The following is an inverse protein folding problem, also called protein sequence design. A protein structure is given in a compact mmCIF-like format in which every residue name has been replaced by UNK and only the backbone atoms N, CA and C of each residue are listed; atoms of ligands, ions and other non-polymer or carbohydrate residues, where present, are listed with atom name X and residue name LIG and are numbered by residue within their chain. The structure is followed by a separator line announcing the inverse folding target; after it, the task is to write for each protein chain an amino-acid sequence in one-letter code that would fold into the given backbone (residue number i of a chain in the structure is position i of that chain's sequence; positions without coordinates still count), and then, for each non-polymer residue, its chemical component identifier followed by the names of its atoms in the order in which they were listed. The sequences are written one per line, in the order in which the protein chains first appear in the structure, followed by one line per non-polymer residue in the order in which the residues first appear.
data_IF_731422522786
#
_entry.id   IF_731422522786
#
_cell.length_a   1.000
_cell.length_b   1.000
_cell.length_c   1.000
_cell.angle_alpha   90.00
_cell.angle_beta   90.00
_cell.angle_gamma   90.00
#
_symmetry.space_group_name_H-M   'P 1'
#
loop_
_entity.id
_entity.type
_entity.pdbx_description
1 polymer ?
#
# COMPACT_ATOMS: atom_id res chain seq x y z
N UNK A 1 -14.13 52.10 31.42
CA UNK A 1 -15.72 53.08 31.48
C UNK A 1 -15.95 52.70 30.22
N UNK A 2 -17.20 52.78 30.09
CA UNK A 2 -17.76 52.16 28.54
C UNK A 2 -17.60 51.53 27.47
N UNK A 3 -18.06 50.28 26.98
CA UNK A 3 -19.44 49.97 27.25
C UNK A 3 -19.72 50.03 25.32
N UNK A 4 -20.64 49.22 24.55
CA UNK A 4 -21.26 48.67 23.54
C UNK A 4 -20.16 48.16 22.18
N UNK A 5 -20.55 47.18 21.94
CA UNK A 5 -21.95 46.12 21.29
C UNK A 5 -22.31 46.94 20.03
N UNK A 6 -22.21 45.75 19.05
CA UNK A 6 -23.14 45.51 18.00
C UNK A 6 -23.31 43.60 17.34
N UNK A 7 -24.01 43.21 17.51
CA UNK A 7 -24.30 42.48 16.41
C UNK A 7 -25.12 42.61 15.25
N UNK A 8 -24.84 42.20 14.30
CA UNK A 8 -25.80 41.73 13.52
C UNK A 8 -25.95 40.25 12.82
N UNK A 9 -26.21 39.53 11.98
CA UNK A 9 -26.25 38.31 11.01
C UNK A 9 -26.17 38.79 9.88
N UNK A 10 -26.38 37.44 9.09
CA UNK A 10 -26.87 37.37 7.56
C UNK A 10 -25.90 36.03 7.01
N UNK A 11 -26.27 34.93 6.70
CA UNK A 11 -25.97 33.64 6.22
C UNK A 11 -25.65 34.36 4.67
N UNK A 12 -25.02 33.85 3.53
CA UNK A 12 -25.22 33.50 2.17
C UNK A 12 -23.76 32.96 1.91
N UNK A 13 -24.13 31.66 1.29
CA UNK A 13 -23.20 30.55 0.18
C UNK A 13 -23.25 31.42 -1.01
N UNK A 14 -21.85 31.82 -1.67
CA UNK A 14 -22.08 31.54 -3.21
C UNK A 14 -22.50 30.21 -3.94
N UNK A 15 -23.77 30.35 -4.68
CA UNK A 15 -23.99 29.64 -6.18
C UNK A 15 -23.32 29.67 -6.97
N UNK A 16 -22.07 28.37 -7.50
CA UNK A 16 -21.79 28.87 -8.88
C UNK A 16 -22.72 28.25 -9.78
N UNK A 17 -22.68 28.98 -10.31
CA UNK A 17 -23.50 29.08 -11.85
C UNK A 17 -22.58 28.11 -13.07
N UNK A 18 -23.07 26.65 -13.32
CA UNK A 18 -22.48 26.14 -14.61
C UNK A 18 -23.70 26.75 -16.00
N UNK A 19 -22.78 27.28 -16.65
CA UNK A 19 -23.76 27.30 -18.25
C UNK A 19 -23.01 26.15 -19.04
N UNK A 20 -24.21 25.33 -19.62
CA UNK A 20 -24.11 24.42 -20.30
C UNK A 20 -23.93 24.61 -21.91
N UNK A 21 -22.82 24.73 -22.30
CA UNK A 21 -22.30 24.70 -23.69
C UNK A 21 -23.28 23.14 -24.47
N UNK A 22 -24.24 23.24 -25.20
CA UNK A 22 -25.04 22.79 -25.87
C UNK A 22 -23.80 21.67 -27.11
N UNK A 23 -23.02 21.26 -26.97
CA UNK A 23 -22.73 20.94 -28.22
C UNK A 23 -23.80 20.49 -28.63
N UNK A 24 -23.16 21.15 -30.62
CA UNK A 24 -24.12 20.90 -32.04
C UNK A 24 -24.03 19.71 -32.87
N UNK A 25 -24.84 18.91 -33.04
CA UNK A 25 -24.42 17.48 -33.63
C UNK A 25 -24.90 17.82 -35.28
N UNK A 26 -23.62 17.88 -36.47
CA UNK A 26 -24.17 18.19 -37.58
C UNK A 26 -24.58 16.76 -38.03
N UNK A 27 -25.77 17.26 -38.64
CA UNK A 27 -26.36 16.44 -39.97
C UNK A 27 -26.12 16.00 -41.23
N UNK A 28 -25.25 15.19 -41.69
CA UNK A 28 -25.23 14.47 -42.67
C UNK A 28 -26.16 13.60 -43.37
N UNK A 29 -26.28 14.27 -45.12
CA UNK A 29 -27.38 13.47 -45.47
C UNK A 29 -26.60 12.84 -46.53
N UNK A 30 -26.98 11.62 -46.64
CA UNK A 30 -25.98 10.11 -47.71
C UNK A 30 -27.35 9.29 -48.16
N UNK A 31 -27.11 9.76 -49.56
CA UNK A 31 -27.63 8.82 -51.16
C UNK A 31 -28.43 7.71 -50.43
N UNK A 32 -29.58 7.76 -50.99
CA UNK A 32 -30.17 5.99 -51.13
C UNK A 32 -29.70 4.94 -52.17
N UNK A 33 -29.23 3.88 -51.77
CA UNK A 33 -28.42 2.99 -52.69
C UNK A 33 -29.49 1.34 -52.45
N UNK A 34 -30.31 1.24 -52.93
CA UNK A 34 -30.81 -0.21 -53.42
C UNK A 34 -29.81 -1.25 -53.54
N UNK A 35 -29.90 -2.46 -52.62
CA UNK A 35 -29.24 -3.76 -52.73
C UNK A 35 -30.26 -4.90 -52.64
N UNK A 36 -30.92 -5.68 -53.21
CA UNK A 36 -31.82 -6.65 -53.22
C UNK A 36 -30.71 -8.03 -52.71
N UNK A 37 -30.72 -8.29 -51.86
CA UNK A 37 -30.45 -9.86 -51.84
C UNK A 37 -31.60 -10.91 -50.52
N UNK A 38 -32.23 -12.00 -51.14
CA UNK A 38 -33.01 -12.56 -49.80
C UNK A 38 -32.04 -13.25 -49.03
N UNK A 39 -33.22 -13.68 -48.29
CA UNK A 39 -32.49 -14.51 -46.58
C UNK A 39 -33.86 -14.48 -45.98
N UNK A 40 -34.46 -15.96 -46.28
CA UNK A 40 -35.60 -16.72 -45.35
C UNK A 40 -34.87 -17.00 -44.11
N UNK A 41 -35.30 -16.80 -42.67
CA UNK A 41 -35.20 -17.77 -41.93
C UNK A 41 -36.37 -17.13 -40.63
N UNK A 42 -36.98 -18.36 -40.23
CA UNK A 42 -38.41 -18.47 -39.93
C UNK A 42 -38.53 -17.97 -38.60
N UNK A 43 -39.99 -17.44 -38.78
CA UNK A 43 -40.85 -17.44 -37.46
C UNK A 43 -40.70 -18.74 -36.86
N UNK A 44 -39.81 -18.97 -35.26
CA UNK A 44 -40.65 -19.47 -34.07
C UNK A 44 -39.87 -19.15 -33.42
N UNK A 45 -40.26 -18.81 -32.20
CA UNK A 45 -40.48 -19.10 -30.31
C UNK A 45 -40.92 -17.98 -29.68
N UNK A 46 -41.90 -18.21 -29.17
CA UNK A 46 -42.77 -17.19 -28.07
C UNK A 46 -41.59 -17.81 -26.69
N UNK A 47 -40.82 -16.61 -26.33
CA UNK A 47 -40.39 -16.27 -25.27
C UNK A 47 -41.53 -15.29 -24.48
N UNK A 48 -41.72 -15.41 -23.51
CA UNK A 48 -42.11 -14.78 -22.03
C UNK A 48 -41.83 -13.47 -22.20
N UNK A 49 -42.77 -12.37 -21.91
CA UNK A 49 -42.48 -11.14 -21.85
C UNK A 49 -42.91 -10.96 -20.16
N UNK A 50 -41.62 -11.37 -19.74
CA UNK A 50 -41.65 -11.55 -17.87
C UNK A 50 -41.83 -9.42 -17.75
N UNK A 51 -42.88 -9.27 -17.42
CA UNK A 51 -43.29 -8.01 -17.22
C UNK A 51 -42.31 -7.74 -15.90
N UNK A 52 -41.57 -7.08 -15.87
CA UNK A 52 -40.56 -6.19 -14.46
C UNK A 52 -41.62 -5.54 -13.94
N UNK A 53 -42.77 -5.77 -13.44
CA UNK A 53 -43.42 -4.91 -12.74
C UNK A 53 -42.89 -4.34 -11.26
N UNK A 54 -42.61 -3.04 -11.54
CA UNK A 54 -41.97 -2.58 -10.56
C UNK A 54 -42.68 -2.35 -9.34
N UNK A 55 -42.71 -2.87 -8.83
CA UNK A 55 -44.20 -2.06 -7.41
C UNK A 55 -43.89 -0.76 -6.76
N UNK A 56 -44.44 0.04 -7.82
CA UNK A 56 -44.26 1.62 -7.38
C UNK A 56 -44.86 2.01 -5.93
N UNK A 57 -44.18 1.93 -5.06
CA UNK A 57 -44.55 2.17 -3.18
C UNK A 57 -44.41 3.77 -3.16
N UNK A 58 -45.43 4.16 -2.78
CA UNK A 58 -46.48 5.50 -3.13
C UNK A 58 -45.85 7.00 -2.14
N UNK A 59 -44.14 6.35 -2.21
CA UNK A 59 -43.31 7.62 -1.91
C UNK A 59 -41.67 8.01 -2.12
N UNK A 60 -41.47 6.54 -3.01
CA UNK A 60 -39.64 6.87 -3.36
C UNK A 60 -39.44 8.01 -4.64
N UNK A 61 -38.82 8.79 -4.39
CA UNK A 61 -38.42 9.37 -5.12
C UNK A 61 -37.68 8.45 -6.31
N UNK A 62 -37.39 9.25 -7.96
CA UNK A 62 -36.87 8.56 -9.00
C UNK A 62 -34.83 8.56 -8.49
N UNK A 63 -34.91 9.42 -7.28
CA UNK A 63 -33.29 9.22 -6.89
C UNK A 63 -33.23 7.80 -5.90
N UNK A 64 -33.83 7.87 -4.89
CA UNK A 64 -34.19 6.49 -4.23
C UNK A 64 -34.11 4.92 -4.87
N UNK A 65 -34.79 4.88 -5.69
CA UNK A 65 -34.61 3.80 -6.87
C UNK A 65 -33.44 3.85 -7.83
N UNK A 66 -32.62 5.41 -8.28
CA UNK A 66 -31.68 5.22 -9.03
C UNK A 66 -30.19 4.66 -7.63
N UNK A 67 -30.35 4.97 -6.70
CA UNK A 67 -29.45 4.41 -5.56
C UNK A 67 -29.78 3.50 -5.43
N UNK A 68 -31.06 2.93 -4.88
CA UNK A 68 -31.35 1.00 -4.99
C UNK A 68 -30.91 0.44 -6.14
N UNK A 69 -31.01 1.05 -7.29
CA UNK A 69 -30.18 0.29 -8.36
C UNK A 69 -28.88 -0.29 -8.00
N UNK A 70 -28.28 0.72 -8.01
CA UNK A 70 -26.86 1.34 -7.90
C UNK A 70 -26.32 0.07 -6.63
N UNK A 71 -26.97 0.29 -5.49
CA UNK A 71 -26.63 -0.82 -4.57
C UNK A 71 -27.18 -2.22 -4.90
N UNK A 72 -27.91 -2.71 -5.61
CA UNK A 72 -28.31 -4.25 -5.96
C UNK A 72 -27.41 -4.37 -7.05
N UNK A 73 -26.45 -3.43 -8.12
CA UNK A 73 -25.75 -3.78 -9.00
C UNK A 73 -24.49 -3.89 -8.34
N UNK A 74 -23.98 -3.29 -6.89
CA UNK A 74 -22.55 -3.51 -6.74
C UNK A 74 -22.86 -4.99 -5.62
N UNK A 75 -23.98 -5.31 -5.52
CA UNK A 75 -24.33 -6.71 -4.48
C UNK A 75 -24.05 -7.79 -5.48
N UNK A 76 -25.17 -7.86 -6.66
CA UNK A 76 -24.84 -8.69 -7.60
C UNK A 76 -23.77 -8.82 -8.39
N UNK A 77 -22.83 -7.74 -8.24
CA UNK A 77 -21.68 -7.98 -9.25
C UNK A 77 -20.59 -8.50 -8.61
N UNK A 78 -20.87 -9.64 -7.35
CA UNK A 78 -19.91 -10.04 -6.49
C UNK A 78 -19.71 -11.77 -6.98
N UNK A 79 -21.08 -11.84 -7.28
CA UNK A 79 -21.06 -13.75 -7.19
C UNK A 79 -21.33 -13.96 -9.00
N UNK A 80 -21.25 -13.03 -10.01
CA UNK A 80 -20.73 -12.88 -11.58
C UNK A 80 -19.45 -13.26 -11.58
N UNK A 81 -19.60 -13.46 -13.49
CA UNK A 81 -18.38 -14.16 -13.81
C UNK A 81 -17.46 -12.76 -13.78
N UNK A 82 -15.77 -13.23 -13.64
CA UNK A 82 -15.02 -12.07 -13.29
C UNK A 82 -14.81 -10.61 -14.30
N UNK A 83 -15.68 -10.76 -15.48
CA UNK A 83 -15.41 -9.98 -16.57
C UNK A 83 -16.10 -8.97 -16.34
N UNK A 84 -17.52 -8.67 -15.43
CA UNK A 84 -18.61 -7.50 -15.04
C UNK A 84 -18.27 -7.14 -13.98
N UNK A 85 -17.55 -7.23 -12.99
CA UNK A 85 -17.06 -6.53 -12.14
C UNK A 85 -16.78 -4.81 -12.33
N UNK A 86 -17.43 -3.76 -11.34
CA UNK A 86 -17.06 -2.68 -11.45
C UNK A 86 -15.01 -2.30 -11.86
N UNK A 87 -14.30 -1.28 -11.91
CA UNK A 87 -13.35 -0.59 -11.67
C UNK A 87 -12.94 -0.96 -10.51
N UNK A 88 -11.86 -1.90 -9.83
CA UNK A 88 -11.46 -2.02 -8.64
C UNK A 88 -9.65 -0.58 -8.40
N UNK A 89 -10.05 -0.53 -7.58
CA UNK A 89 -8.92 0.05 -6.97
C UNK A 89 -8.10 -0.88 -5.83
N UNK A 90 -7.02 -0.63 -5.65
CA UNK A 90 -6.30 -1.03 -4.73
C UNK A 90 -5.04 -0.54 -4.25
N UNK A 91 -4.56 -0.89 -3.59
CA UNK A 91 -3.41 0.43 -3.05
C UNK A 91 -2.55 -0.99 -2.36
N UNK A 92 -1.15 -0.48 -3.06
CA UNK A 92 0.50 -1.52 -2.56
C UNK A 92 1.42 -0.95 -1.64
N UNK A 93 1.65 -0.76 -0.90
CA UNK A 93 2.62 -0.16 0.18
C UNK A 93 3.98 -0.64 -0.06
N UNK A 94 5.17 -0.45 -0.46
CA UNK A 94 6.41 -0.92 -0.59
C UNK A 94 7.15 -0.37 0.29
N UNK A 95 7.66 -0.82 0.84
CA UNK A 95 8.98 -0.52 2.50
C UNK A 95 9.71 -1.22 2.40
N UNK A 96 11.25 -0.66 3.55
CA UNK A 96 12.10 -1.66 3.64
C UNK A 96 13.50 -0.81 3.52
N UNK A 97 14.61 -1.54 3.55
CA UNK A 97 16.18 -1.17 3.52
C UNK A 97 16.68 0.36 2.68
N UNK A 98 17.25 0.82 2.81
CA UNK A 98 17.88 1.81 1.86
C UNK A 98 18.56 1.00 0.59
N UNK A 99 18.63 0.99 -0.53
CA UNK A 99 19.10 0.45 -1.97
C UNK A 99 18.65 -0.92 -1.84
N UNK A 100 17.33 -1.21 -0.92
CA UNK A 100 16.99 -2.96 -1.22
C UNK A 100 16.42 -3.40 -2.90
N UNK A 101 16.28 -2.38 -3.34
CA UNK A 101 15.66 -2.49 -4.75
C UNK A 101 14.44 -2.19 -4.97
N UNK A 102 13.67 -1.81 -4.19
CA UNK A 102 11.77 -1.23 -3.96
C UNK A 102 11.68 -0.92 -5.46
N UNK A 103 12.17 0.47 -5.90
CA UNK A 103 12.27 1.54 -7.05
C UNK A 103 12.45 0.16 -8.09
N UNK A 104 13.17 -0.29 -8.21
CA UNK A 104 13.24 -1.38 -9.37
C UNK A 104 12.19 -2.41 -9.58
N UNK A 105 12.15 -3.04 -8.35
CA UNK A 105 10.87 -3.91 -8.18
C UNK A 105 9.77 -3.17 -8.37
N UNK A 106 9.32 -2.09 -8.77
CA UNK A 106 8.19 -0.91 -9.23
C UNK A 106 7.59 -0.97 -10.74
N UNK A 107 9.31 -0.27 -10.88
CA UNK A 107 10.06 -0.40 -12.35
C UNK A 107 9.70 -1.55 -13.64
N UNK A 108 9.95 -2.47 -12.81
CA UNK A 108 9.96 -3.91 -12.93
C UNK A 108 8.61 -4.11 -13.36
N UNK A 109 7.79 -4.00 -12.26
CA UNK A 109 6.48 -4.30 -12.42
C UNK A 109 5.65 -3.66 -13.52
N UNK A 110 5.30 -1.91 -14.02
CA UNK A 110 5.29 -1.27 -14.67
C UNK A 110 5.78 -1.51 -16.23
N UNK A 111 6.53 -2.49 -16.11
CA UNK A 111 6.71 -2.24 -17.54
C UNK A 111 7.69 -1.25 -17.68
N UNK A 112 8.47 -0.43 -16.76
CA UNK A 112 9.67 0.66 -17.54
C UNK A 112 11.21 0.42 -16.91
N UNK A 113 11.59 0.70 -18.19
CA UNK A 113 13.44 0.56 -18.76
C UNK A 113 14.10 2.23 -18.32
N UNK A 114 13.40 1.89 -16.99
CA UNK A 114 13.89 3.59 -16.44
C UNK A 114 15.15 3.42 -15.14
N UNK A 115 15.78 3.98 -14.73
CA UNK A 115 17.20 4.55 -14.20
C UNK A 115 16.45 3.92 -12.38
N UNK A 116 16.20 3.47 -11.92
CA UNK A 116 16.19 3.44 -10.30
C UNK A 116 16.50 4.60 -9.15
N UNK A 117 15.92 5.46 -9.45
CA UNK A 117 16.02 6.85 -8.66
C UNK A 117 16.06 6.78 -7.01
N UNK A 118 17.17 7.62 -6.47
CA UNK A 118 16.89 7.18 -4.92
C UNK A 118 15.62 7.89 -4.37
N UNK A 119 14.56 7.07 -3.70
CA UNK A 119 12.90 7.36 -3.09
C UNK A 119 13.15 8.53 -2.32
N UNK A 120 12.59 9.84 -2.12
CA UNK A 120 12.81 10.69 -1.28
C UNK A 120 11.29 10.41 -0.36
N UNK A 121 11.77 10.56 0.62
CA UNK A 121 10.53 10.37 1.61
C UNK A 121 9.54 9.83 1.44
N UNK A 122 8.38 10.12 1.11
CA UNK A 122 7.19 8.42 0.15
C UNK A 122 6.47 8.96 -1.27
N UNK A 123 7.46 8.25 -1.85
CA UNK A 123 6.64 8.33 -3.41
C UNK A 123 5.31 7.76 -3.63
N UNK A 124 4.47 8.30 -4.56
CA UNK A 124 3.29 7.76 -5.47
C UNK A 124 3.90 7.50 -6.42
N UNK A 125 3.02 6.62 -7.19
CA UNK A 125 3.03 5.82 -8.17
C UNK A 125 1.64 5.32 -8.83
N UNK A 126 0.89 4.82 -9.90
CA UNK A 126 0.23 4.41 -10.30
C UNK A 126 -0.04 3.60 -11.42
N UNK A 127 -0.33 2.08 -10.92
CA UNK A 127 -0.59 1.33 -12.50
C UNK A 127 -1.91 0.99 -13.33
N UNK A 128 -2.12 0.90 -14.25
CA UNK A 128 -3.29 0.42 -14.90
C UNK A 128 -3.79 -0.92 -15.72
N UNK A 129 -4.38 -1.47 -15.20
CA UNK A 129 -4.50 -3.03 -16.12
C UNK A 129 -5.88 -3.04 -16.57
N UNK A 130 -5.75 -3.25 -17.91
CA UNK A 130 -7.00 -3.57 -18.76
C UNK A 130 -7.53 -4.73 -18.60
N UNK A 131 -8.81 -4.60 -18.40
CA UNK A 131 -9.53 -5.97 -18.68
C UNK A 131 -10.01 -5.83 -20.25
N UNK A 132 -10.40 -7.41 -20.17
CA UNK A 132 -11.14 -7.27 -21.72
C UNK A 132 -12.24 -6.32 -22.27
N UNK A 133 -12.74 -5.62 -21.21
CA UNK A 133 -13.67 -5.23 -21.35
C UNK A 133 -13.48 -3.50 -21.04
N UNK A 134 -14.02 -1.79 -21.14
CA UNK A 134 -13.45 -0.83 -21.08
C UNK A 134 -13.17 -0.45 -19.77
N UNK A 135 -13.73 -0.61 -18.58
CA UNK A 135 -12.81 -0.59 -17.50
C UNK A 135 -11.46 -1.30 -17.07
N UNK A 136 -10.88 0.06 -16.64
CA UNK A 136 -9.60 -0.09 -15.96
C UNK A 136 -9.28 -0.77 -14.41
N UNK A 137 -8.47 -1.43 -14.18
CA UNK A 137 -7.93 -1.32 -13.19
C UNK A 137 -7.28 -0.62 -12.61
N UNK A 138 -7.31 0.05 -11.41
CA UNK A 138 -6.18 0.96 -10.68
C UNK A 138 -5.43 0.68 -9.59
N UNK A 139 -4.05 0.42 -9.79
CA UNK A 139 -2.66 0.32 -8.64
C UNK A 139 -2.51 1.26 -7.81
N UNK A 140 -2.84 1.92 -6.77
CA UNK A 140 -2.05 2.71 -6.29
C UNK A 140 -1.28 2.18 -5.34
N UNK A 141 0.32 2.54 -6.11
CA UNK A 141 1.36 2.28 -5.63
C UNK A 141 2.07 3.21 -4.59
N UNK A 142 2.67 3.36 -3.37
CA UNK A 142 3.41 3.67 -2.32
C UNK A 142 4.51 3.44 -2.32
N UNK A 143 5.83 4.23 -1.89
CA UNK A 143 7.12 4.10 -2.29
C UNK A 143 7.89 4.62 -0.62
N UNK A 144 8.13 3.96 0.21
CA UNK A 144 8.81 4.37 1.54
C UNK A 144 9.72 4.57 1.22
N UNK A 145 10.78 5.72 1.20
CA UNK A 145 12.24 5.96 1.00
C UNK A 145 12.72 6.39 2.78
N UNK A 146 14.40 6.69 2.34
CA UNK A 146 14.79 6.80 3.60
C UNK A 146 14.86 5.75 4.95
N UNK A 147 14.54 4.46 4.33
CA UNK A 147 14.50 3.16 5.74
C UNK A 147 13.64 2.96 6.70
N UNK A 148 14.07 3.25 8.06
CA UNK A 148 13.42 2.84 8.94
C UNK A 148 13.09 4.42 9.58
N UNK A 149 13.78 5.78 9.33
CA UNK A 149 13.42 7.25 9.49
C UNK A 149 12.21 7.60 9.47
N UNK A 150 11.62 7.71 8.24
CA UNK A 150 10.32 8.16 7.38
C UNK A 150 9.15 6.93 8.02
N UNK A 151 9.47 5.83 9.03
CA UNK A 151 8.06 4.95 9.20
C UNK A 151 6.97 5.26 9.57
N UNK A 152 6.76 6.81 9.73
CA UNK A 152 5.78 7.51 9.94
C UNK A 152 4.68 7.89 9.00
N UNK A 153 5.60 8.38 7.60
CA UNK A 153 4.77 8.12 6.49
C UNK A 153 3.99 7.31 5.96
N UNK A 154 4.23 5.80 6.63
CA UNK A 154 3.42 5.23 6.51
C UNK A 154 1.67 5.62 6.92
N UNK A 155 1.75 6.59 7.70
CA UNK A 155 0.73 6.77 8.16
C UNK A 155 -0.27 7.58 7.22
N UNK A 156 -0.15 8.17 5.69
CA UNK A 156 -0.67 8.45 4.95
C UNK A 156 -1.13 8.03 3.61
N UNK A 157 -0.23 6.88 3.52
CA UNK A 157 -0.59 5.39 2.37
C UNK A 157 -1.77 4.70 3.40
N UNK A 158 -1.79 4.55 4.46
CA UNK A 158 -2.39 3.64 4.91
C UNK A 158 -3.46 4.45 5.81
N UNK A 159 -4.73 4.84 5.19
CA UNK A 159 -6.16 5.04 5.81
C UNK A 159 -7.29 4.40 5.58
N UNK A 160 -8.49 4.50 6.14
CA UNK A 160 -9.97 4.53 6.30
C UNK A 160 -10.44 3.76 5.05
N UNK A 161 -10.02 4.54 3.82
CA UNK A 161 -10.68 4.20 2.71
C UNK A 161 -9.65 3.32 1.94
N UNK A 162 -8.00 3.30 1.91
CA UNK A 162 -7.19 1.94 1.38
C UNK A 162 -7.01 0.82 2.07
N UNK A 163 -7.29 0.71 3.44
CA UNK A 163 -7.13 -0.27 4.17
C UNK A 163 -7.70 -2.00 4.00
N UNK A 164 -9.11 -1.65 3.31
CA UNK A 164 -9.47 -2.87 2.53
C UNK A 164 -8.93 -3.71 2.17
N UNK A 165 -8.52 -2.95 1.08
CA UNK A 165 -7.74 -3.28 -0.40
C UNK A 165 -5.92 -2.82 -0.44
N UNK A 166 -5.80 -2.96 0.74
CA UNK A 166 -4.18 -2.53 0.75
C UNK A 166 -3.68 -3.85 0.83
N UNK A 167 -2.32 -3.63 0.00
CA UNK A 167 -1.16 -4.98 0.76
C UNK A 167 -0.03 -4.02 0.70
N UNK A 168 0.96 -4.95 1.53
CA UNK A 168 2.45 -4.51 1.77
C UNK A 168 3.16 -5.23 1.33
N UNK A 169 4.45 -4.49 0.57
CA UNK A 169 5.57 -5.28 0.55
C UNK A 169 7.21 -4.93 1.58
N UNK A 170 7.41 -5.97 2.18
CA UNK A 170 8.69 -5.43 3.17
C UNK A 170 9.91 -5.89 2.01
N UNK A 171 10.53 -5.25 1.58
CA UNK A 171 11.61 -5.50 0.66
C UNK A 171 13.14 -5.26 1.81
N UNK A 172 13.62 -6.04 1.99
CA UNK A 172 14.79 -6.40 2.89
C UNK A 172 15.93 -6.50 1.99
N UNK A 173 16.80 -6.37 2.40
CA UNK A 173 18.47 -6.23 1.91
C UNK A 173 19.49 -7.64 1.90
N UNK A 174 19.17 -8.13 1.26
CA UNK A 174 19.84 -10.40 1.96
C UNK A 174 21.22 -9.79 1.63
N UNK A 175 22.01 -8.43 0.93
CA UNK A 175 23.51 -8.24 1.28
C UNK A 175 23.80 -7.90 2.62
N UNK A 176 23.01 -7.58 3.60
CA UNK A 176 22.95 -6.58 4.67
C UNK A 176 22.30 -7.32 6.10
N UNK A 177 22.87 -8.57 6.30
CA UNK A 177 22.14 -9.21 7.39
C UNK A 177 22.25 -8.05 9.05
N UNK A 178 23.09 -7.20 9.05
CA UNK A 178 23.35 -6.85 10.41
C UNK A 178 22.39 -5.38 9.77
N UNK A 179 21.73 -5.19 9.31
CA UNK A 179 20.77 -4.53 9.11
C UNK A 179 18.96 -4.69 9.09
N UNK A 180 19.33 -5.75 8.77
CA UNK A 180 17.49 -6.69 8.20
C UNK A 180 17.10 -6.79 9.41
N UNK A 181 17.11 -7.17 10.77
CA UNK A 181 16.04 -7.16 11.75
C UNK A 181 16.15 -5.96 12.81
N UNK A 182 16.59 -5.13 12.72
CA UNK A 182 16.03 -4.16 12.95
C UNK A 182 15.11 -3.33 11.93
N UNK A 183 15.81 -3.33 10.78
CA UNK A 183 14.71 -2.65 9.48
C UNK A 183 13.40 -3.54 9.77
N UNK A 184 13.07 -4.65 9.75
CA UNK A 184 12.15 -5.63 9.64
C UNK A 184 11.38 -5.56 10.75
N UNK A 185 11.71 -4.95 12.08
CA UNK A 185 10.98 -4.85 13.55
C UNK A 185 10.55 -3.86 13.46
N UNK A 186 11.28 -3.14 13.35
CA UNK A 186 10.73 -1.22 13.17
C UNK A 186 9.57 -0.80 12.33
N UNK A 187 9.74 -1.78 11.09
CA UNK A 187 8.51 -1.36 9.71
C UNK A 187 7.19 -1.91 10.39
N UNK A 188 7.44 -3.15 10.27
CA UNK A 188 6.25 -4.28 10.39
C UNK A 188 5.41 -3.73 11.92
N UNK A 189 6.00 -3.21 12.65
CA UNK A 189 5.48 -2.60 13.99
C UNK A 189 4.66 -1.19 13.75
N UNK A 190 5.34 -0.58 12.94
CA UNK A 190 4.63 0.35 12.65
C UNK A 190 3.44 0.49 11.48
N UNK A 191 4.12 -0.64 10.71
CA UNK A 191 2.19 -0.73 9.64
C UNK A 191 1.53 -1.50 10.33
N UNK A 192 1.95 -2.24 11.34
CA UNK A 192 0.80 -2.97 12.17
C UNK A 192 -0.43 -1.70 13.36
N UNK A 193 0.53 -0.81 13.71
CA UNK A 193 0.04 0.26 14.31
C UNK A 193 -1.01 1.30 13.23
N UNK A 194 -0.92 1.33 12.28
CA UNK A 194 -1.44 2.36 11.28
C UNK A 194 -2.58 1.52 10.45
N UNK A 195 -2.33 0.23 10.23
CA UNK A 195 -3.22 -0.92 9.88
C UNK A 195 -4.52 -0.84 10.93
N UNK A 196 -4.03 -0.75 12.12
CA UNK A 196 -4.83 -1.52 13.11
C UNK A 196 -5.65 -0.19 13.69
N UNK A 197 -4.76 1.11 13.55
CA UNK A 197 -5.60 2.60 13.70
C UNK A 197 -6.60 2.30 12.57
N UNK A 198 -6.83 2.60 11.59
CA UNK A 198 -7.22 2.48 10.24
C UNK A 198 -8.45 1.23 10.30
N UNK A 199 -8.23 0.23 11.04
CA UNK A 199 -9.32 -0.55 10.68
C UNK A 199 -10.05 -0.29 12.09
N UNK A 200 -9.74 0.11 12.93
CA UNK A 200 -10.46 0.48 14.19
C UNK A 200 -11.15 1.85 13.79
N UNK A 201 -11.18 3.01 13.01
CA UNK A 201 -11.29 3.80 12.95
C UNK A 201 -12.56 3.53 11.87
N UNK A 202 -12.69 2.53 10.26
CA UNK A 202 -13.30 1.85 10.02
C UNK A 202 -14.06 0.95 10.45
N UNK A 203 -14.09 0.36 11.86
CA UNK A 203 -15.63 -0.63 12.21
C UNK A 203 -16.26 0.20 12.88
N UNK A 204 -15.85 1.68 13.52
CA UNK A 204 -16.72 2.48 13.83
C UNK A 204 -17.96 3.23 12.85
N UNK A 205 -17.37 3.23 11.65
CA UNK A 205 -18.15 3.73 10.65
C UNK A 205 -18.74 2.84 10.13
N UNK A 206 -18.20 1.58 9.82
CA UNK A 206 -18.71 0.11 9.15
C UNK A 206 -19.00 -1.25 10.30
N UNK A 207 -19.43 -1.63 11.06
CA UNK A 207 -19.32 -2.67 12.19
C UNK A 207 -19.56 -3.32 11.65
N UNK A 208 -18.23 -4.73 12.24
CA UNK A 208 -17.82 -5.95 11.44
C UNK A 208 -16.80 -6.02 10.37
N UNK A 209 -16.26 -5.25 9.89
CA UNK A 209 -15.39 -5.20 9.35
C UNK A 209 -14.47 -5.22 9.49
N UNK A 210 -13.73 -4.78 11.17
CA UNK A 210 -12.45 -5.36 11.86
C UNK A 210 -12.91 -7.48 11.94
N UNK A 211 -13.82 -7.43 11.96
CA UNK A 211 -14.07 -9.18 12.33
C UNK A 211 -13.92 -10.35 10.96
N UNK A 212 -14.34 -9.43 10.12
CA UNK A 212 -14.24 -9.58 8.32
C UNK A 212 -12.94 -9.75 7.66
N UNK A 213 -12.25 -8.42 8.16
CA UNK A 213 -10.71 -8.41 7.79
C UNK A 213 -9.71 -9.68 8.74
N UNK A 214 -9.96 -9.65 9.93
CA UNK A 214 -9.54 -10.67 10.60
C UNK A 214 -9.71 -12.11 10.38
N UNK A 215 -11.29 -12.52 9.95
CA UNK A 215 -11.46 -13.95 9.21
C UNK A 215 -10.86 -14.18 8.22
N UNK A 216 -10.57 -13.32 6.88
CA UNK A 216 -9.53 -13.42 5.83
C UNK A 216 -8.50 -13.65 6.06
N UNK A 217 -8.01 -13.18 7.04
CA UNK A 217 -6.55 -13.55 7.32
C UNK A 217 -6.41 -14.61 7.77
N UNK A 218 -7.08 -15.49 9.32
CA UNK A 218 -7.65 -16.26 9.49
C UNK A 218 -7.55 -17.88 9.08
N UNK A 219 -8.75 -17.42 7.30
CA UNK A 219 -8.71 -18.49 6.66
C UNK A 219 -7.96 -19.62 6.35
N UNK A 220 -6.56 -19.02 5.87
CA UNK A 220 -5.49 -19.64 5.24
C UNK A 220 -5.03 -20.62 6.54
N UNK A 221 -5.19 -20.50 8.12
CA UNK A 221 -5.07 -21.11 8.77
C UNK A 221 -6.02 -22.09 9.88
N UNK A 222 -6.91 -21.87 9.03
CA UNK A 222 -8.17 -22.73 9.45
C UNK A 222 -7.70 -24.50 10.08
N UNK A 223 -7.45 -25.20 9.41
CA UNK A 223 -6.83 -26.57 9.04
C UNK A 223 -5.62 -26.52 9.74
N UNK A 224 -4.73 -25.09 9.95
CA UNK A 224 -2.98 -25.28 9.80
C UNK A 224 -2.42 -25.65 11.50
N UNK A 225 -1.71 -26.54 11.81
CA UNK A 225 -1.58 -27.18 13.22
C UNK A 225 -0.65 -25.91 14.10
N UNK A 226 -0.27 -24.70 13.26
CA UNK A 226 0.89 -23.68 14.27
C UNK A 226 -0.87 -23.19 14.46
N UNK A 227 -1.69 -23.21 14.11
CA UNK A 227 -2.90 -21.79 14.32
C UNK A 227 -2.81 -20.90 15.48
N UNK A 228 -2.73 -21.61 16.98
CA UNK A 228 -2.66 -20.67 18.37
C UNK A 228 -1.24 -20.34 18.51
N UNK A 229 -0.52 -20.56 17.60
CA UNK A 229 1.14 -19.80 17.48
C UNK A 229 1.05 -18.80 16.56
N UNK A 230 0.54 -18.73 15.80
CA UNK A 230 1.01 -17.72 14.61
C UNK A 230 0.09 -16.50 15.00
N UNK A 231 0.37 -15.09 14.65
CA UNK A 231 -0.40 -13.79 14.67
C UNK A 231 -0.48 -13.36 13.26
N UNK A 232 -1.27 -13.66 12.33
CA UNK A 232 -1.21 -13.28 11.34
C UNK A 232 -1.26 -11.61 11.22
N UNK A 233 -0.93 -11.05 10.29
CA UNK A 233 -0.90 -9.78 9.98
C UNK A 233 -2.64 -9.15 9.64
N UNK A 234 -3.06 -8.46 9.60
CA UNK A 234 -4.47 -7.70 9.37
C UNK A 234 -4.75 -7.26 8.05
N UNK A 235 -3.45 -7.21 7.40
CA UNK A 235 -3.97 -6.81 5.97
C UNK A 235 -2.93 -7.70 5.14
N UNK A 236 -2.94 -8.35 3.87
CA UNK A 236 -1.91 -8.96 3.44
C UNK A 236 -0.31 -8.67 2.96
N UNK A 237 0.11 -9.55 3.72
CA UNK A 237 1.78 -8.76 3.85
C UNK A 237 2.89 -10.02 3.01
N UNK A 238 3.58 -9.56 2.49
CA UNK A 238 4.71 -10.12 1.48
C UNK A 238 6.16 -9.54 1.85
N UNK A 239 6.89 -10.45 2.29
CA UNK A 239 8.42 -10.62 2.76
C UNK A 239 9.35 -10.80 1.56
N UNK A 240 10.16 -9.95 1.06
CA UNK A 240 10.78 -10.06 -0.11
C UNK A 240 12.20 -9.61 -0.08
N UNK A 241 13.20 -10.83 -0.02
CA UNK A 241 14.84 -10.64 0.11
C UNK A 241 15.05 -10.14 -1.08
N UNK A 242 15.63 -9.04 -1.51
CA UNK A 242 15.89 -8.51 -2.43
C UNK A 242 17.83 -8.54 -2.62
N UNK A 243 18.12 -8.66 -3.26
CA UNK A 243 19.85 -8.90 -3.73
C UNK A 243 19.83 -10.18 -3.78
N UNK A 244 19.47 -11.44 -4.15
CA UNK A 244 19.40 -12.52 -3.64
C UNK A 244 20.95 -13.16 -5.04
N UNK A 245 20.96 -12.11 -6.00
CA UNK A 245 22.11 -12.20 -6.84
C UNK A 245 23.84 -12.27 -5.77
N UNK A 246 23.95 -11.66 -4.67
CA UNK A 246 24.88 -11.37 -3.76
C UNK A 246 24.58 -12.69 -2.56
N UNK A 247 23.69 -12.34 -1.62
CA UNK A 247 23.36 -13.75 -1.23
C UNK A 247 23.53 -14.87 -1.39
N UNK A 248 23.27 -15.48 -2.52
CA UNK A 248 23.51 -16.72 -3.52
C UNK A 248 25.08 -17.01 -2.87
N UNK A 249 25.99 -16.37 -2.98
CA UNK A 249 27.50 -16.21 -2.70
C UNK A 249 27.54 -16.03 -1.21
N UNK A 250 27.35 -16.30 -0.22
CA UNK A 250 26.96 -16.49 1.35
C UNK A 250 27.26 -17.24 1.45
N UNK A 251 28.05 -17.76 2.94
CA UNK A 251 28.69 -19.08 3.42
C UNK A 251 27.51 -20.15 3.98
N UNK A 252 27.17 -21.38 3.58
CA UNK A 252 26.14 -21.80 3.77
C UNK A 252 25.38 -21.74 5.22
N UNK A 253 26.06 -22.13 6.33
CA UNK A 253 25.85 -21.55 7.46
C UNK A 253 24.78 -19.94 7.53
N UNK A 254 25.65 -18.67 7.42
CA UNK A 254 24.80 -17.57 7.23
C UNK A 254 23.55 -18.04 6.57
N UNK A 255 23.51 -18.47 4.75
CA UNK A 255 22.69 -18.32 4.36
C UNK A 255 21.41 -19.52 5.35
N UNK A 256 21.57 -20.54 5.82
CA UNK A 256 20.37 -21.24 6.38
C UNK A 256 20.60 -20.35 7.63
N UNK A 257 20.52 -19.89 8.09
CA UNK A 257 20.44 -18.68 9.37
C UNK A 257 19.22 -17.65 9.14
N UNK A 258 19.73 -17.10 7.92
CA UNK A 258 18.62 -15.99 7.29
C UNK A 258 17.58 -16.67 6.58
N UNK A 259 17.64 -17.66 5.96
CA UNK A 259 16.55 -18.03 5.18
C UNK A 259 15.67 -18.47 6.55
N UNK A 260 15.91 -19.88 7.91
CA UNK A 260 15.08 -20.02 8.78
C UNK A 260 14.76 -18.91 9.06
N UNK A 261 15.07 -17.91 9.71
CA UNK A 261 14.70 -16.76 10.37
C UNK A 261 13.81 -15.99 9.61
N UNK A 262 13.97 -15.57 8.19
CA UNK A 262 12.98 -15.25 7.32
C UNK A 262 11.36 -16.03 7.45
N UNK A 263 11.60 -17.00 6.83
CA UNK A 263 10.85 -18.26 7.13
C UNK A 263 9.75 -18.11 8.81
N UNK A 264 10.33 -18.51 9.91
CA UNK A 264 9.89 -18.18 10.65
C UNK A 264 8.61 -16.56 11.13
N UNK A 265 9.59 -15.71 10.45
CA UNK A 265 8.96 -14.45 10.84
C UNK A 265 7.79 -14.17 10.02
N UNK A 266 8.11 -15.13 8.42
CA UNK A 266 7.16 -14.79 7.39
C UNK A 266 5.97 -15.89 7.75
N UNK A 267 6.05 -16.92 8.36
CA UNK A 267 5.02 -17.35 9.06
C UNK A 267 4.42 -16.96 9.99
N UNK A 268 5.03 -17.04 11.14
CA UNK A 268 4.49 -16.13 12.15
C UNK A 268 3.46 -14.80 11.81
N UNK A 269 3.83 -13.98 10.98
CA UNK A 269 3.08 -12.90 10.36
C UNK A 269 2.05 -13.01 9.23
N UNK A 270 1.98 -14.45 9.23
CA UNK A 270 0.81 -14.84 7.86
C UNK A 270 1.22 -14.69 6.67
N UNK A 271 2.55 -13.89 6.04
CA UNK A 271 3.25 -13.74 4.94
C UNK A 271 3.69 -14.44 4.26
N UNK A 272 3.49 -14.35 2.92
CA UNK A 272 4.54 -14.97 1.95
C UNK A 272 5.59 -14.35 1.43
N UNK A 273 7.09 -15.31 1.54
CA UNK A 273 8.19 -15.17 1.28
C UNK A 273 8.33 -15.15 0.01
N UNK A 274 9.31 -14.40 -0.44
CA UNK A 274 10.08 -14.54 -2.14
C UNK A 274 11.06 -14.22 -2.01
N UNK A 275 12.30 -14.13 -2.68
CA UNK A 275 13.47 -14.25 -2.82
C UNK A 275 13.88 -12.98 -4.35
N UNK A 276 14.36 -12.37 -4.50
CA UNK A 276 14.16 -11.46 -5.44
C UNK A 276 15.86 -10.97 -6.21
N UNK A 277 16.10 -10.81 -7.37
CA UNK A 277 17.35 -10.01 -7.77
C UNK A 277 16.97 -9.84 -9.22
N UNK A 278 17.22 -8.22 -9.30
CA UNK A 278 17.31 -7.43 -10.83
C UNK A 278 18.55 -8.47 -11.94
N UNK A 279 19.17 -9.40 -11.49
CA UNK A 279 20.02 -9.73 -12.62
C UNK A 279 19.13 -11.32 -12.98
N UNK A 280 18.39 -11.48 -12.30
CA UNK A 280 18.01 -13.18 -12.41
C UNK A 280 15.67 -13.05 -13.15
N UNK A 281 15.96 -12.75 -14.33
CA UNK A 281 14.93 -12.58 -14.92
C UNK A 281 13.79 -13.82 -13.71
N UNK A 282 13.94 -15.04 -13.92
CA UNK A 282 12.69 -16.00 -13.40
C UNK A 282 12.36 -15.23 -12.31
N UNK A 283 13.26 -14.24 -11.28
CA UNK A 283 12.65 -13.94 -9.85
C UNK A 283 12.33 -12.59 -10.10
N UNK A 284 12.26 -11.58 -11.38
CA UNK A 284 11.49 -10.53 -11.62
C UNK A 284 10.24 -10.70 -11.97
N UNK A 285 10.11 -12.22 -12.83
CA UNK A 285 8.54 -12.88 -13.36
C UNK A 285 7.66 -13.24 -11.98
N UNK A 286 8.72 -14.06 -10.95
CA UNK A 286 7.68 -14.23 -9.97
C UNK A 286 7.51 -12.97 -9.16
N UNK A 287 8.21 -11.89 -9.25
CA UNK A 287 7.82 -10.62 -8.15
C UNK A 287 6.68 -9.96 -8.98
N UNK A 288 6.60 -9.94 -9.96
CA UNK A 288 5.29 -9.31 -10.99
C UNK A 288 4.47 -10.01 -11.00
N UNK A 289 4.62 -11.51 -10.54
CA UNK A 289 3.01 -12.07 -10.69
C UNK A 289 2.69 -12.18 -9.24
N UNK A 290 3.21 -11.83 -8.47
CA UNK A 290 3.22 -12.05 -6.82
C UNK A 290 2.32 -9.96 -6.35
N UNK A 291 3.15 -9.35 -7.17
CA UNK A 291 2.22 -8.01 -7.38
C UNK A 291 0.75 -8.10 -8.19
N UNK A 292 1.06 -8.49 -9.34
CA UNK A 292 -0.26 -8.68 -9.84
C UNK A 292 -1.48 -9.43 -8.96
N UNK A 293 -1.29 -10.37 -8.28
CA UNK A 293 -2.24 -11.32 -7.57
C UNK A 293 -2.59 -10.14 -6.32
N UNK A 294 -1.73 -9.48 -5.64
CA UNK A 294 -2.00 -8.59 -4.55
C UNK A 294 -2.97 -7.51 -5.21
N UNK A 295 -2.74 -6.60 -5.99
CA UNK A 295 -2.97 -5.75 -6.38
C UNK A 295 -4.50 -5.71 -7.40
N UNK A 296 -4.56 -6.70 -7.81
CA UNK A 296 -5.71 -7.39 -8.49
C UNK A 296 -6.52 -8.61 -8.53
N UNK A 297 -6.39 -9.67 -7.85
CA UNK A 297 -7.03 -10.67 -7.19
C UNK A 297 -6.92 -11.70 -8.52
N UNK A 298 -5.78 -11.65 -9.16
CA UNK A 298 -5.67 -12.27 -10.18
C UNK A 298 -5.42 -14.47 -9.67
N UNK A 299 -5.60 -14.99 -10.30
CA UNK A 299 -5.60 -16.21 -10.22
C UNK A 299 -4.61 -16.50 -9.09
N UNK A 300 -4.32 -16.84 -8.12
CA UNK A 300 -3.20 -17.45 -7.01
C UNK A 300 -2.45 -18.09 -7.99
N UNK A 301 -0.98 -17.51 -7.61
CA UNK A 301 -0.17 -17.63 -8.62
C UNK A 301 0.10 -19.27 -8.78
N UNK A 302 0.05 -20.25 -9.91
CA UNK A 302 1.02 -21.21 -10.44
C UNK A 302 2.54 -21.37 -10.35
N UNK A 303 3.21 -20.51 -9.07
CA UNK A 303 4.39 -20.18 -8.92
C UNK A 303 4.87 -21.73 -8.72
N UNK A 304 5.44 -22.65 -9.03
CA UNK A 304 5.84 -23.82 -9.47
C UNK A 304 6.59 -24.51 -8.17
N UNK A 305 6.41 -25.49 -7.19
CA UNK A 305 6.67 -26.11 -5.99
C UNK A 305 7.26 -24.63 -4.85
N UNK A 306 6.61 -25.01 -4.31
CA UNK A 306 7.53 -23.84 -3.18
C UNK A 306 9.03 -24.73 -3.13
N UNK A 307 9.69 -23.69 -2.41
CA UNK A 307 10.80 -23.65 -2.42
C UNK A 307 11.43 -23.68 -1.33
N UNK A 308 12.10 -24.65 -0.15
CA UNK A 308 12.50 -24.85 0.90
C UNK A 308 14.08 -24.48 1.01
N UNK A 309 14.65 -25.11 -0.03
CA UNK A 309 16.06 -25.32 0.29
C UNK A 309 16.56 -23.98 0.30
N UNK A 310 17.31 -23.76 1.27
CA UNK A 310 18.34 -23.05 1.60
C UNK A 310 19.64 -22.42 0.25
N UNK A 311 19.69 -22.80 -0.28
CA UNK A 311 20.67 -23.01 -1.58
C UNK A 311 19.91 -22.54 -3.04
N UNK A 312 18.71 -22.24 -2.78
CA UNK A 312 17.57 -21.67 -3.87
C UNK A 312 17.13 -20.30 -3.48
N UNK A 313 16.42 -20.08 -4.74
CA UNK A 313 15.44 -19.04 -4.41
C UNK A 313 14.41 -19.37 -3.99
N UNK A 314 14.25 -18.83 -2.35
CA UNK A 314 13.24 -19.10 -1.54
C UNK A 314 11.29 -18.43 -2.20
N UNK A 315 10.85 -19.17 -2.16
CA UNK A 315 9.17 -18.74 -2.57
C UNK A 315 8.34 -19.41 -1.89
N UNK A 316 7.70 -18.93 -0.80
CA UNK A 316 6.30 -20.08 0.05
C UNK A 316 5.42 -18.81 0.04
N UNK A 317 4.44 -19.67 -0.70
CA UNK A 317 3.19 -18.84 -0.06
C UNK A 317 2.58 -18.61 1.34
N UNK A 318 2.21 -17.73 1.89
CA UNK A 318 1.28 -17.37 3.53
C UNK A 318 0.52 -18.78 3.75
N UNK A 319 0.55 -19.44 5.11
CA UNK A 319 -0.10 -20.62 5.45
C UNK A 319 0.41 -21.48 4.83
N UNK A 320 1.37 -22.14 3.99
CA UNK A 320 1.96 -23.14 3.26
C UNK A 320 3.14 -24.08 3.79
N UNK A 321 3.92 -22.93 5.33
CA UNK A 321 5.47 -23.40 5.47
C UNK A 321 4.76 -23.85 7.13
N UNK A 322 5.82 -24.63 7.96
CA UNK A 322 5.04 -24.97 9.45
C UNK A 322 6.48 -24.78 10.29
N UNK A 323 6.13 -24.51 11.49
CA UNK A 323 7.51 -24.57 12.65
C UNK A 323 8.26 -25.38 12.62
N UNK A 324 7.20 -26.89 12.60
CA UNK A 324 7.91 -28.32 12.54
C UNK A 324 9.50 -28.31 11.28
N UNK A 325 8.50 -27.76 9.76
CA UNK A 325 9.31 -27.89 9.14
C UNK A 325 10.81 -26.76 9.11
N UNK A 326 10.09 -25.90 9.46
CA UNK A 326 11.70 -24.78 10.07
C UNK A 326 12.22 -25.11 10.94
N UNK A 327 12.00 -25.86 12.09
CA UNK A 327 12.55 -26.66 13.08
C UNK A 327 13.00 -25.45 14.05
N UNK A 328 13.83 -25.44 15.04
CA UNK A 328 14.08 -24.65 16.07
C UNK A 328 14.92 -23.76 15.70
N UNK A 329 14.79 -22.45 16.40
CA UNK A 329 16.19 -21.19 16.39
C UNK A 329 17.58 -21.98 16.55
N UNK A 330 17.93 -21.44 15.56
CA UNK A 330 19.78 -21.54 15.65
C UNK A 330 20.38 -20.65 16.85
N UNK A 331 20.19 -21.03 18.01
CA UNK A 331 20.69 -20.51 19.39
C UNK A 331 22.44 -21.53 19.18
N UNK A 332 23.39 -21.06 19.74
CA UNK A 332 24.34 -20.94 20.28
C UNK A 332 24.50 -21.99 21.27
N UNK A 333 25.05 -23.47 21.19
CA UNK A 333 24.83 -24.54 22.27
C UNK A 333 25.19 -24.38 23.67
N UNK A 334 24.07 -24.56 24.59
CA UNK A 334 24.41 -24.00 25.67
C UNK A 334 23.00 -23.20 26.42
N UNK A 335 22.14 -22.37 25.52
CA UNK A 335 20.90 -22.24 25.99
C UNK A 335 19.68 -22.53 25.36
N UNK A 336 19.74 -23.64 24.65
CA UNK A 336 18.30 -24.33 24.56
C UNK A 336 17.27 -24.44 26.04
N UNK A 337 18.15 -24.79 26.89
CA UNK A 337 17.43 -25.61 28.09
C UNK A 337 17.06 -24.49 29.38
N UNK A 338 17.02 -23.40 29.04
CA UNK A 338 16.53 -22.11 30.27
C UNK A 338 15.99 -20.76 29.39
N UNK A 339 15.39 -20.90 28.38
CA UNK A 339 14.37 -19.87 28.22
C UNK A 339 13.09 -20.19 27.33
N UNK A 340 12.43 -20.72 28.84
CA UNK A 340 10.78 -20.68 28.39
C UNK A 340 10.38 -18.89 27.78
N UNK A 341 10.65 -18.47 26.46
CA UNK A 341 10.30 -17.09 26.73
C UNK A 341 8.47 -17.07 26.70
N UNK A 342 8.29 -15.75 26.80
CA UNK A 342 6.96 -15.88 26.81
C UNK A 342 5.95 -15.11 25.40
N UNK A 343 7.50 -15.08 24.41
CA UNK A 343 7.65 -14.70 23.12
C UNK A 343 8.22 -15.55 22.32
N UNK A 344 7.60 -16.51 21.35
CA UNK A 344 8.50 -16.55 20.31
C UNK A 344 9.62 -15.94 19.38
N UNK A 345 8.78 -14.89 18.88
CA UNK A 345 9.84 -13.70 18.05
C UNK A 345 11.35 -13.28 19.07
N UNK A 346 11.07 -13.31 20.42
CA UNK A 346 12.33 -12.92 20.90
C UNK A 346 12.98 -13.79 21.01
N UNK A 347 12.91 -15.07 20.99
CA UNK A 347 13.84 -15.60 20.51
C UNK A 347 14.48 -16.06 19.53
N UNK A 348 14.09 -15.56 18.33
CA UNK A 348 14.55 -15.99 17.22
C UNK A 348 15.22 -14.49 16.69
N UNK A 349 14.91 -13.48 17.56
CA UNK A 349 15.82 -12.08 17.43
C UNK A 349 17.11 -12.55 18.40
N UNK A 350 16.89 -12.87 19.46
CA UNK A 350 18.08 -13.03 20.25
C UNK A 350 19.19 -14.20 19.42
N UNK A 351 18.47 -15.29 18.60
CA UNK A 351 19.25 -16.30 18.06
C UNK A 351 20.10 -15.55 16.54
N UNK A 352 19.25 -14.50 16.25
CA UNK A 352 19.42 -13.81 14.51
C UNK A 352 20.59 -12.68 15.45
N UNK A 353 20.32 -11.97 16.08
CA UNK A 353 21.63 -11.45 16.46
C UNK A 353 22.65 -11.51 17.01
N UNK A 354 22.56 -12.42 17.91
CA UNK A 354 24.08 -13.38 18.35
C UNK A 354 24.45 -13.81 17.40
N UNK A 355 24.07 -13.88 16.06
CA UNK A 355 25.08 -14.29 15.06
C UNK A 355 25.49 -13.16 14.34
N UNK A 356 24.66 -12.00 13.63
CA UNK A 356 24.68 -10.81 12.96
C UNK A 356 24.46 -9.88 13.72
N UNK A 357 25.28 -8.93 14.96
CA UNK A 357 25.28 -7.96 15.20
C UNK A 357 24.40 -6.73 14.60
N UNK A 358 23.01 -6.46 15.30
CA UNK A 358 22.39 -5.71 14.56
C UNK A 358 23.14 -3.85 14.40
N UNK A 359 23.24 -3.13 13.54
CA UNK A 359 23.70 -1.91 13.60
C UNK A 359 22.28 -0.71 13.48
N UNK A 360 22.09 -0.02 14.67
CA UNK A 360 20.91 1.20 14.78
C UNK A 360 20.90 1.48 13.47
N UNK A 361 19.84 2.30 12.87
CA UNK A 361 19.94 2.90 12.30
C UNK A 361 20.12 3.92 12.47
N UNK A 362 21.52 4.80 11.87
CA UNK A 362 22.13 5.68 12.27
C UNK A 362 20.63 6.84 11.21
N UNK A 363 20.48 8.57 12.10
CA UNK A 363 20.03 8.74 10.97
C UNK A 363 20.47 9.58 9.86
N UNK A 364 20.91 8.82 8.51
CA UNK A 364 21.49 9.76 7.67
C UNK A 364 20.88 11.14 7.13
N UNK A 365 21.59 11.83 7.29
CA UNK A 365 21.06 13.49 7.08
C UNK A 365 20.48 13.23 5.69
N UNK A 366 18.97 13.31 5.61
CA UNK A 366 18.43 13.53 4.13
C UNK A 366 18.89 14.79 3.35
N UNK A 367 19.18 14.32 2.29
CA UNK A 367 19.47 15.76 1.06
C UNK A 367 18.27 16.47 1.43
N UNK A 368 18.55 17.60 1.22
CA UNK A 368 17.22 18.41 1.48
C UNK A 368 16.53 18.45 0.24
N UNK A 369 15.02 17.97 -0.08
CA UNK A 369 14.39 17.57 -0.93
C UNK A 369 14.12 18.94 -2.07
N UNK A 370 14.12 20.11 -1.28
CA UNK A 370 14.62 21.22 -1.86
C UNK A 370 15.75 21.53 -2.82
N UNK A 371 16.90 20.99 -2.92
CA UNK A 371 18.19 21.18 -3.65
C UNK A 371 17.89 20.05 -4.59
N UNK A 372 17.61 18.95 -4.57
CA UNK A 372 17.70 18.37 -5.92
C UNK A 372 16.77 18.70 -6.96
N UNK A 373 17.52 18.77 -7.86
CA UNK A 373 16.88 19.14 -9.52
C UNK A 373 16.03 18.31 -9.83
N UNK A 374 15.78 17.39 -9.68
CA UNK A 374 14.16 16.55 -10.11
C UNK A 374 12.95 17.43 -9.15
N UNK A 375 13.02 18.34 -8.92
CA UNK A 375 11.45 18.84 -7.85
C UNK A 375 11.84 20.27 -8.36
N UNK A 376 13.10 20.78 -9.08
CA UNK A 376 13.13 22.14 -9.62
C UNK A 376 12.27 22.98 -10.29
N UNK A 377 11.36 23.51 -9.73
CA UNK A 377 10.17 24.19 -10.08
C UNK A 377 10.13 25.77 -10.23
N UNK A 378 10.63 26.38 -11.23
CA UNK A 378 11.38 28.06 -11.28
C UNK A 378 10.01 28.88 -10.65
N UNK A 379 8.56 28.61 -11.22
CA UNK A 379 7.61 29.35 -10.46
C UNK A 379 7.19 29.29 -8.95
N UNK A 380 7.67 27.67 -8.71
CA UNK A 380 7.40 27.56 -7.14
C UNK A 380 8.69 28.13 -5.91
N UNK A 381 9.68 27.92 -6.73
CA UNK A 381 10.85 28.54 -6.63
C UNK A 381 10.87 29.83 -6.22
N UNK A 382 10.49 30.61 -6.88
CA UNK A 382 10.68 32.40 -6.79
C UNK A 382 9.63 32.79 -5.76
N UNK A 383 8.41 31.96 -5.91
CA UNK A 383 7.26 32.19 -4.56
C UNK A 383 7.84 32.02 -3.45
N UNK A 384 8.73 30.81 -3.17
CA UNK A 384 9.23 30.33 -1.84
C UNK A 384 10.43 31.40 -1.88
N UNK A 385 11.06 31.92 -2.50
CA UNK A 385 12.25 32.79 -2.20
C UNK A 385 11.59 34.40 -2.07
N UNK A 386 10.62 34.53 -2.72
CA UNK A 386 9.88 36.12 -2.19
C UNK A 386 9.20 35.53 -0.82
N UNK A 387 8.81 34.55 -0.57
CA UNK A 387 8.22 34.39 1.09
C UNK A 387 9.61 34.02 2.02
N UNK A 388 10.29 33.47 1.25
CA UNK A 388 11.69 33.39 3.16
C UNK A 388 12.12 34.92 2.86
N UNK A 389 12.11 35.50 1.75
CA UNK A 389 12.59 37.17 2.08
C UNK A 389 11.83 37.97 2.72
N UNK A 390 10.62 37.76 3.09
CA UNK A 390 9.62 38.11 3.63
C UNK A 390 9.43 37.81 4.96
N UNK A 391 9.91 36.19 5.47
CA UNK A 391 9.81 35.75 6.37
C UNK A 391 11.33 36.94 7.56
N UNK A 392 12.24 36.91 6.32
CA UNK A 392 13.21 37.08 7.30
C UNK A 392 13.13 38.97 7.49
N UNK A 393 12.58 39.69 6.53
CA UNK A 393 11.94 41.03 6.86
C UNK A 393 11.26 41.14 8.14
N UNK A 394 10.61 40.34 8.33
CA UNK A 394 9.53 40.44 9.42
C UNK A 394 10.35 39.56 10.81
N UNK A 395 11.36 38.66 11.05
CA UNK A 395 12.46 38.32 11.66
C UNK A 395 12.94 39.85 12.59
N UNK A 396 13.95 39.98 11.70
CA UNK A 396 14.05 41.41 11.97
C UNK A 396 13.94 42.28 12.22
N UNK A 397 12.58 42.86 11.68
CA UNK A 397 11.22 43.42 12.25
C UNK A 397 11.26 43.46 13.64
N UNK A 398 10.75 42.21 13.98
CA UNK A 398 10.19 41.42 15.16
C UNK A 398 11.77 41.76 16.04
N UNK A 399 12.45 41.36 15.91
CA UNK A 399 13.49 41.30 17.04
C UNK A 399 14.01 42.96 17.18
N UNK A 400 14.37 43.76 15.97
CA UNK A 400 13.73 45.42 16.28
C UNK A 400 12.61 46.07 17.41
N UNK A 401 11.67 45.44 17.00
CA UNK A 401 10.67 45.73 18.22
C UNK A 401 10.79 45.15 19.45
N UNK A 402 11.25 44.10 19.41
CA UNK A 402 11.64 43.34 20.85
C UNK A 402 12.90 43.97 21.84
N UNK A 403 13.84 44.72 21.24
CA UNK A 403 15.11 45.70 21.34
C UNK A 403 14.69 46.86 21.65
N UNK A 404 13.60 47.40 21.17
CA UNK A 404 13.13 49.00 21.05
C UNK A 404 12.17 48.59 22.78
N UNK A 405 11.13 47.90 22.39
CA UNK A 405 9.84 47.21 23.87
C UNK A 405 11.11 47.45 24.95
N UNK A 406 12.08 46.50 25.30
CA UNK A 406 13.31 46.40 26.35
C UNK A 406 13.89 47.20 26.63
N UNK A 407 14.20 48.43 25.86
CA UNK A 407 14.89 49.58 26.28
C UNK A 407 14.30 50.17 26.68
N UNK A 408 12.82 50.63 26.21
CA UNK A 408 11.42 51.19 27.01
C UNK A 408 11.30 50.68 28.32
N UNK A 409 11.40 49.34 28.38
CA UNK A 409 11.23 48.63 29.93
C UNK A 409 11.87 49.01 30.57
N UNK A 410 13.45 49.16 30.55
CA UNK A 410 14.40 49.43 31.24
C UNK A 410 15.04 50.75 31.84
N UNK A 411 14.47 51.57 30.56
CA UNK A 411 14.20 52.88 30.99
C UNK A 411 13.20 53.67 32.14
N UNK A 412 12.19 52.55 31.97
CA UNK A 412 11.25 52.80 33.53
C UNK A 412 11.48 52.14 34.54
N UNK A 413 12.73 51.86 34.73
CA UNK A 413 13.09 51.74 36.12
C UNK A 413 14.46 52.34 36.45
N UNK A 414 14.86 53.44 35.80
CA UNK A 414 15.51 54.49 36.72
C UNK A 414 14.00 55.42 36.75
#
# INVERSE_FOLDING_TARGET
MVNCTLSDDVTRKPRLLMTFHTFHCPKQTGKVGELRRAGVWNDSSSSSGENFALNMSKGDSIWDLAIETVHQQEKDGKDGQQENRPAEESSVLLMGSKTSGKTSIILRFLDRDEAAKPTTALEFTFGRRARNNLAKDVVNIWELGGGTFLSRLVDTAINVNSVRQLAVILVLDLSRPDDLWVTMETLLKQVRAAADRSIAELDKLQPGVKQALRKKAWEKYDEHPDKDMVDPFPVPLVIVGGKYDVFQDFDSEKRKIICKTLRFVAHNYGASLLFFSLKMKQLIDRGRVMINHLSFGAAAPQLKSMQLEHSKPIYIPAGADAFQQIGPPPLPEGNVGTMSARNPVELWKQAFTGHFPQVSAVPTVQDDPAKDPQYAESSIDAMRQQKDEELERYRKNAERKSREIARMRDGLKM
#
